data_IF_303157735649
#
_entry.id   IF_303157735649
#
_cell.length_a   1.000
_cell.length_b   1.000
_cell.length_c   1.000
_cell.angle_alpha   90.00
_cell.angle_beta   90.00
_cell.angle_gamma   90.00
#
_symmetry.space_group_name_H-M   'P 1'
#
loop_
_entity.id
_entity.type
_entity.pdbx_description
1 polymer ?
#
# COMPACT_ATOMS: atom_id res chain seq x y z
N UNK A 1 -18.82 -9.94 -7.40
CA UNK A 1 -18.36 -11.00 -5.67
C UNK A 1 -18.34 -9.79 -4.71
N UNK A 2 -18.86 -9.97 -3.62
CA UNK A 2 -18.50 -8.81 -2.60
C UNK A 2 -17.28 -9.20 -1.84
N UNK A 3 -15.99 -8.45 -1.84
CA UNK A 3 -14.84 -8.75 -1.07
C UNK A 3 -15.38 -8.50 0.19
N UNK A 4 -14.69 -9.75 0.96
CA UNK A 4 -14.66 -9.42 2.08
C UNK A 4 -13.49 -9.53 2.83
N UNK A 5 -12.95 -8.55 4.05
CA UNK A 5 -12.05 -8.35 4.73
C UNK A 5 -12.02 -8.44 5.85
N UNK A 6 -11.28 -8.69 6.72
CA UNK A 6 -11.10 -8.75 8.15
C UNK A 6 -11.25 -7.33 9.05
N UNK A 7 -12.68 -6.92 9.64
CA UNK A 7 -12.80 -5.82 10.22
C UNK A 7 -12.85 -5.94 11.70
N UNK A 8 -12.44 -5.28 12.22
CA UNK A 8 -13.17 -4.81 13.80
C UNK A 8 -14.40 -4.32 13.94
N UNK A 9 -15.32 -5.17 14.13
CA UNK A 9 -16.85 -4.61 14.93
C UNK A 9 -16.57 -5.20 16.36
N UNK A 10 -17.18 -4.00 17.09
CA UNK A 10 -17.27 -4.27 18.82
C UNK A 10 -16.25 -4.77 19.48
N UNK A 11 -14.80 -4.34 19.10
CA UNK A 11 -13.35 -5.65 19.16
C UNK A 11 -13.34 -6.95 18.75
N UNK A 12 -13.98 -7.19 18.13
CA UNK A 12 -13.91 -8.70 17.20
C UNK A 12 -13.60 -8.61 15.73
N UNK A 13 -12.41 -9.63 15.32
CA UNK A 13 -12.44 -9.46 14.15
C UNK A 13 -12.90 -10.44 12.89
N UNK A 14 -13.47 -10.19 11.99
CA UNK A 14 -14.87 -10.75 11.30
C UNK A 14 -14.93 -10.46 10.02
N UNK A 15 -15.38 -11.19 9.08
CA UNK A 15 -15.34 -10.80 8.01
C UNK A 15 -16.84 -9.58 7.30
N UNK A 16 -16.09 -8.39 6.87
CA UNK A 16 -16.77 -7.24 6.53
C UNK A 16 -16.83 -7.03 5.06
N UNK A 17 -17.81 -6.58 4.26
CA UNK A 17 -18.00 -5.97 2.58
C UNK A 17 -16.68 -4.83 3.47
N UNK A 18 -15.53 -4.66 1.71
CA UNK A 18 -14.72 -4.19 1.67
C UNK A 18 -14.97 -2.69 1.87
N UNK A 19 -16.01 -2.08 0.54
CA UNK A 19 -16.60 -0.83 0.86
C UNK A 19 -17.30 -0.32 1.94
N UNK A 20 -18.00 -1.56 3.04
CA UNK A 20 -19.06 -1.03 3.95
C UNK A 20 -17.83 -0.87 4.58
N UNK A 21 -16.96 -1.34 5.21
CA UNK A 21 -15.69 -1.63 6.04
C UNK A 21 -15.46 -0.04 6.34
N UNK A 22 -15.02 0.84 4.61
CA UNK A 22 -14.41 1.92 4.26
C UNK A 22 -15.74 3.32 4.79
N UNK A 23 -17.38 2.34 4.33
CA UNK A 23 -18.34 4.03 4.35
C UNK A 23 -18.03 3.88 6.15
N UNK A 24 -18.38 3.00 6.99
CA UNK A 24 -18.54 2.88 8.38
C UNK A 24 -16.90 3.34 9.05
N UNK A 25 -15.72 3.45 8.43
CA UNK A 25 -14.51 3.55 8.78
C UNK A 25 -14.21 2.86 10.21
N UNK A 26 -14.37 1.61 10.16
CA UNK A 26 -14.11 0.47 10.42
C UNK A 26 -12.81 0.27 10.84
N UNK A 27 -11.90 -0.13 11.88
CA UNK A 27 -10.44 -0.83 12.18
C UNK A 27 -10.34 -2.29 10.91
N UNK A 28 -9.39 -2.25 10.29
CA UNK A 28 -9.31 -3.48 8.89
C UNK A 28 -8.05 -3.64 8.69
N UNK A 29 -7.69 -4.91 8.36
CA UNK A 29 -6.11 -5.60 8.20
C UNK A 29 -6.22 -4.76 6.60
N UNK A 30 -4.77 -4.67 6.71
CA UNK A 30 -4.09 -3.84 5.27
C UNK A 30 -3.02 -4.51 5.19
N UNK A 31 -2.15 -4.92 3.90
CA UNK A 31 -1.02 -4.70 3.84
C UNK A 31 -0.57 -3.63 2.46
N UNK A 32 0.66 -3.47 3.02
CA UNK A 32 1.34 -2.43 2.32
C UNK A 32 2.97 -2.90 1.95
N UNK A 33 3.49 -2.91 0.66
CA UNK A 33 4.76 -3.24 0.10
C UNK A 33 5.35 -2.35 -0.38
N UNK A 34 6.75 -2.12 -0.35
CA UNK A 34 8.02 -1.51 -1.11
C UNK A 34 8.96 -2.03 -1.51
N UNK A 35 9.06 -2.23 -2.46
CA UNK A 35 10.30 -2.83 -3.64
C UNK A 35 11.05 -1.94 -3.52
N UNK A 36 12.21 -2.10 -3.15
CA UNK A 36 13.58 -0.77 -3.63
C UNK A 36 14.32 -1.94 -4.18
N UNK A 37 15.14 -0.69 -5.10
CA UNK A 37 16.09 -1.36 -6.07
C UNK A 37 17.17 -0.22 -5.53
N UNK A 38 18.62 -0.88 -5.28
CA UNK A 38 19.69 0.57 -4.94
C UNK A 38 18.53 1.55 -3.98
N UNK A 39 18.97 2.78 -4.21
CA UNK A 39 18.55 3.67 -3.79
C UNK A 39 16.59 4.52 -3.56
N UNK A 40 16.41 3.74 -4.68
CA UNK A 40 14.79 4.15 -5.21
C UNK A 40 13.74 2.90 -4.82
N UNK A 41 12.47 3.60 -4.97
CA UNK A 41 11.50 3.11 -4.79
C UNK A 41 10.48 2.48 -6.06
N UNK A 42 10.27 1.21 -6.03
CA UNK A 42 8.96 1.65 -7.30
C UNK A 42 7.91 1.94 -6.74
N UNK A 43 6.78 2.88 -7.44
CA UNK A 43 6.25 3.64 -7.18
C UNK A 43 4.95 3.70 -8.03
N UNK A 44 3.64 3.13 -7.88
CA UNK A 44 2.50 2.52 -9.07
C UNK A 44 1.46 4.09 -8.69
N UNK A 45 1.38 4.82 -10.06
CA UNK A 45 0.04 5.55 -10.07
C UNK A 45 -1.03 5.20 -10.31
N UNK A 46 -2.38 5.59 -9.89
CA UNK A 46 -3.64 4.39 -9.93
C UNK A 46 -4.20 4.50 -10.44
N UNK A 47 -4.92 3.63 -11.29
CA UNK A 47 -5.97 3.54 -12.70
C UNK A 47 -7.28 4.70 -12.21
N UNK A 48 -7.64 5.45 -13.07
CA UNK A 48 -9.00 6.20 -13.52
C UNK A 48 -9.91 5.64 -12.57
N UNK A 49 -10.04 4.31 -12.97
CA UNK A 49 -11.26 3.53 -12.83
C UNK A 49 -11.13 3.45 -11.35
N UNK A 50 -10.44 3.66 -10.37
CA UNK A 50 -10.39 3.13 -8.97
C UNK A 50 -11.49 4.34 -8.26
N UNK A 51 -12.38 3.18 -7.09
CA UNK A 51 -13.39 4.22 -6.52
C UNK A 51 -12.84 5.12 -5.50
N UNK A 52 -11.50 5.37 -5.25
CA UNK A 52 -10.72 6.45 -4.16
C UNK A 52 -9.40 6.48 -4.72
N UNK A 53 -9.03 7.92 -4.33
CA UNK A 53 -7.68 8.69 -4.92
C UNK A 53 -7.14 8.19 -6.49
N UNK A 54 -8.66 8.03 -7.43
CA UNK A 54 -8.09 7.42 -8.89
C UNK A 54 -6.69 8.49 -9.12
N UNK A 55 -5.81 8.37 -9.63
CA UNK A 55 -4.66 8.87 -10.31
C UNK A 55 -3.58 9.27 -9.61
N UNK A 56 -3.46 9.50 -8.39
CA UNK A 56 -2.66 9.51 -7.27
C UNK A 56 -1.28 8.03 -7.14
N UNK A 57 -0.34 8.92 -6.91
CA UNK A 57 0.89 8.05 -6.87
C UNK A 57 1.08 7.42 -5.30
N UNK A 58 1.19 5.98 -5.65
CA UNK A 58 0.91 5.24 -4.11
C UNK A 58 2.62 4.58 -4.37
N UNK A 59 2.67 4.15 -2.81
CA UNK A 59 3.83 2.89 -2.85
C UNK A 59 3.50 1.93 -3.90
N UNK A 60 4.52 0.93 -3.82
CA UNK A 60 4.47 -0.27 -4.87
C UNK A 60 3.33 -1.08 -5.04
N UNK A 61 2.73 -1.36 -3.74
CA UNK A 61 1.52 -2.24 -3.84
C UNK A 61 0.46 -2.18 -2.12
N UNK A 62 -0.63 -1.46 -2.43
CA UNK A 62 -1.17 -1.04 -0.68
C UNK A 62 -2.57 -2.23 -1.01
N UNK A 63 -2.93 -3.10 -0.83
CA UNK A 63 -4.12 -3.62 -0.19
C UNK A 63 -4.53 -4.65 0.71
N UNK A 64 -6.03 -5.00 0.93
CA UNK A 64 -6.55 -5.92 2.32
C UNK A 64 -6.70 -6.93 1.76
N UNK A 65 -6.45 -8.00 2.77
CA UNK A 65 -6.23 -9.38 2.91
C UNK A 65 -7.79 -9.93 2.43
N UNK A 66 -8.21 -10.79 1.78
CA UNK A 66 -8.99 -11.53 1.82
C UNK A 66 -9.66 -12.19 3.19
N UNK A 67 -10.58 -12.19 3.27
CA UNK A 67 -10.87 -13.23 4.94
C UNK A 67 -10.61 -14.67 4.77
N UNK A 68 -9.57 -14.58 5.63
CA UNK A 68 -8.71 -15.71 5.96
C UNK A 68 -7.38 -16.16 4.66
N UNK A 69 -7.36 -14.71 3.90
CA UNK A 69 -5.64 -15.18 3.35
C UNK A 69 -4.97 -14.32 4.26
N UNK A 70 -3.56 -15.04 4.68
CA UNK A 70 -2.29 -14.12 5.15
C UNK A 70 -2.02 -13.13 4.79
N UNK A 71 -1.21 -12.19 5.57
CA UNK A 71 -1.05 -10.71 5.08
C UNK A 71 0.17 -11.31 3.78
N UNK A 72 0.67 -12.23 4.43
CA UNK A 72 2.06 -12.19 3.18
C UNK A 72 1.20 -13.24 1.93
N UNK A 73 0.71 -13.82 1.93
CA UNK A 73 0.15 -14.47 0.82
C UNK A 73 -0.76 -13.13 -0.50
N UNK A 74 -1.32 -12.61 0.61
CA UNK A 74 -2.03 -11.27 0.01
C UNK A 74 -0.81 -10.37 -0.64
N UNK A 75 0.02 -10.23 0.10
CA UNK A 75 1.48 -9.23 -0.71
C UNK A 75 1.98 -10.37 -1.91
N UNK A 76 1.95 -10.97 -1.67
CA UNK A 76 2.71 -11.69 -2.90
C UNK A 76 1.28 -11.72 -4.26
N UNK A 77 -0.23 -12.07 -3.90
CA UNK A 77 -1.14 -12.01 -5.06
C UNK A 77 -1.35 -10.97 -5.65
N UNK A 78 -1.44 -9.95 -4.63
CA UNK A 78 -1.64 -8.41 -5.04
C UNK A 78 -0.03 -7.81 -5.99
N UNK A 79 1.11 -8.55 -5.85
CA UNK A 79 2.09 -7.69 -6.23
C UNK A 79 1.75 -8.36 -7.99
N UNK A 80 1.37 -9.09 -7.94
CA UNK A 80 1.11 -10.29 -9.28
C UNK A 80 0.34 -9.68 -9.83
N UNK A 81 -0.97 -9.32 -9.66
CA UNK A 81 -2.67 -9.47 -10.08
C UNK A 81 -2.13 -7.59 -10.58
N UNK A 82 -1.35 -6.68 -10.13
CA UNK A 82 -1.42 -5.19 -10.35
C UNK A 82 -0.04 -4.88 -11.06
N UNK A 83 1.15 -5.98 -10.72
CA UNK A 83 2.43 -5.31 -11.35
C UNK A 83 2.91 -6.39 -12.13
N UNK A 84 2.82 -7.52 -11.88
CA UNK A 84 3.09 -9.25 -12.84
C UNK A 84 4.34 -9.08 -12.13
N UNK A 85 4.53 -9.02 -10.35
CA UNK A 85 6.05 -8.87 -9.91
C UNK A 85 5.77 -10.78 -9.43
N UNK A 86 6.49 -11.28 -9.37
CA UNK A 86 6.71 -12.70 -9.06
C UNK A 86 8.07 -13.05 -8.05
N UNK A 87 8.33 -13.87 -7.33
CA UNK A 87 9.59 -14.56 -6.24
C UNK A 87 10.00 -13.54 -5.90
N UNK A 88 9.47 -12.23 -5.23
CA UNK A 88 10.25 -11.32 -4.70
C UNK A 88 10.53 -11.54 -2.76
N UNK A 89 10.98 -11.53 -2.74
CA UNK A 89 11.91 -11.83 -0.73
C UNK A 89 11.34 -10.57 0.04
N UNK A 90 10.28 -11.13 0.01
CA UNK A 90 9.14 -10.60 1.13
C UNK A 90 9.83 -10.18 2.87
N UNK A 91 10.08 -9.04 3.27
CA UNK A 91 10.59 -8.76 4.55
C UNK A 91 9.34 -8.03 5.42
N UNK A 92 9.05 -8.56 6.46
CA UNK A 92 8.01 -8.24 7.12
C UNK A 92 9.00 -7.23 8.11
N UNK A 93 8.20 -5.66 8.15
CA UNK A 93 8.74 -4.65 8.80
C UNK A 93 7.82 -4.17 10.08
N UNK A 94 7.15 -4.97 10.33
CA UNK A 94 5.90 -4.90 11.66
C UNK A 94 4.55 -3.65 11.20
N UNK A 95 4.04 -3.51 11.88
CA UNK A 95 2.57 -3.15 11.68
C UNK A 95 2.99 -1.64 12.05
N UNK A 96 1.94 -0.92 11.09
CA UNK A 96 1.40 0.89 11.27
C UNK A 96 0.03 0.76 11.03
N UNK A 97 -0.49 1.41 12.04
CA UNK A 97 -2.00 2.39 12.38
C UNK A 97 -2.37 3.04 11.94
N UNK A 98 -2.96 3.25 11.03
CA UNK A 98 -3.45 4.81 10.46
C UNK A 98 -4.79 5.00 10.32
N UNK A 99 -5.32 6.38 10.31
CA UNK A 99 -6.76 6.90 9.90
C UNK A 99 -6.36 7.67 9.20
N UNK A 100 -7.05 7.70 7.82
CA UNK A 100 -7.37 8.77 6.80
C UNK A 100 -8.54 8.75 6.43
N UNK A 101 -9.05 10.29 5.80
CA UNK A 101 -10.20 10.37 4.72
C UNK A 101 -9.35 10.20 3.47
N UNK A 102 -10.27 9.69 2.51
CA UNK A 102 -9.52 9.25 1.28
C UNK A 102 -10.59 9.38 0.15
N UNK A 103 -11.46 10.56 0.47
CA UNK A 103 -12.34 11.38 -0.27
C UNK A 103 -13.73 10.51 -0.21
N UNK A 104 -14.88 11.24 -0.92
CA UNK A 104 -16.05 10.75 -1.38
C UNK A 104 -16.68 9.83 -0.15
N UNK A 105 -16.46 10.21 1.05
CA UNK A 105 -17.07 9.87 2.86
C UNK A 105 -16.39 8.62 2.98
N UNK A 106 -15.36 8.08 2.20
CA UNK A 106 -14.64 6.87 2.77
C UNK A 106 -13.41 7.19 3.82
N UNK A 107 -13.63 6.06 4.22
CA UNK A 107 -12.00 6.79 5.80
C UNK A 107 -11.34 5.37 5.53
N UNK A 108 -9.86 5.31 5.35
CA UNK A 108 -9.22 4.21 5.56
C UNK A 108 -8.99 4.43 7.40
N UNK A 109 -9.23 3.34 7.77
CA UNK A 109 -8.68 2.93 9.54
C UNK A 109 -8.14 2.26 9.56
N UNK A 110 -6.66 1.60 8.76
CA UNK A 110 -5.76 0.37 8.87
C UNK A 110 -4.58 -0.09 10.05
N UNK A 111 -4.95 -1.18 9.73
CA UNK A 111 -3.80 -2.09 10.35
C UNK A 111 -3.29 -2.38 9.76
N UNK A 112 -2.02 -2.14 9.53
CA UNK A 112 -1.51 -2.53 8.05
C UNK A 112 -0.06 -3.38 8.54
N UNK A 113 -0.08 -4.18 7.53
CA UNK A 113 1.51 -5.30 7.91
C UNK A 113 2.35 -4.83 6.70
N UNK A 114 3.74 -4.19 7.23
CA UNK A 114 4.15 -3.67 6.39
C UNK A 114 5.51 -4.60 5.79
N UNK A 115 5.72 -5.12 4.48
CA UNK A 115 6.53 -5.80 3.50
C UNK A 115 7.42 -4.75 2.72
N UNK A 116 9.12 -5.51 3.11
CA UNK A 116 10.07 -4.48 1.97
C UNK A 116 10.59 -6.02 0.79
N UNK A 117 11.03 -5.63 -0.01
CA UNK A 117 11.66 -6.26 -0.88
C UNK A 117 13.01 -5.47 -1.35
N UNK A 118 13.93 -5.91 -1.19
CA UNK A 118 15.35 -5.55 -2.04
C UNK A 118 16.15 -5.97 -3.10
N UNK A 119 15.36 -5.34 -4.54
CA UNK A 119 16.01 -6.45 -5.74
C UNK A 119 17.54 -6.01 -5.89
N UNK A 120 17.97 -6.55 -6.19
CA UNK A 120 19.77 -6.31 -6.51
C UNK A 120 20.08 -6.32 -8.46
N UNK A 121 18.58 -6.33 -9.01
CA UNK A 121 18.45 -6.23 -10.36
C UNK A 121 16.88 -5.62 -10.48
N UNK A 122 17.35 -4.77 -11.72
CA UNK A 122 15.87 -4.01 -11.63
C UNK A 122 14.78 -5.39 -11.95
N UNK A 123 13.33 -5.31 -11.86
CA UNK A 123 12.81 -6.46 -11.95
C UNK A 123 11.97 -5.96 -13.01
N UNK A 124 11.54 -6.50 -13.87
CA UNK A 124 10.79 -6.24 -15.33
C UNK A 124 9.14 -6.18 -14.67
N UNK A 125 8.64 -5.21 -14.34
CA UNK A 125 7.23 -4.68 -14.25
C UNK A 125 6.47 -4.49 -15.49
N UNK A 126 5.19 -4.83 -15.11
CA UNK A 126 4.38 -5.38 -16.34
C UNK A 126 3.17 -4.69 -15.25
N UNK A 127 2.68 -3.43 -15.73
CA UNK A 127 1.28 -3.09 -14.78
C UNK A 127 -0.03 -3.09 -15.75
N UNK A 128 -0.88 -4.16 -14.38
CA UNK A 128 -1.99 -4.15 -14.89
C UNK A 128 -3.12 -2.99 -14.98
N UNK A 129 -3.82 -2.21 -16.57
CA UNK A 129 -4.14 -1.44 -16.64
C UNK A 129 -5.65 -0.92 -15.61
N UNK A 130 -6.20 -1.82 -15.34
CA UNK A 130 -7.28 -2.16 -14.75
C UNK A 130 -7.16 -1.16 -13.33
N UNK A 131 -5.51 -1.70 -12.84
CA UNK A 131 -5.04 -1.29 -11.27
C UNK A 131 -4.52 -0.16 -11.46
N UNK A 132 -3.43 -0.28 -12.71
CA UNK A 132 -2.20 0.82 -12.40
C UNK A 132 -2.21 1.37 -13.97
N UNK A 133 -1.84 2.66 -13.79
CA UNK A 133 -1.95 2.93 -14.85
C UNK A 133 -0.46 3.49 -15.71
N UNK A 134 0.36 3.91 -14.27
CA UNK A 134 1.81 4.05 -14.46
C UNK A 134 2.92 3.40 -13.15
N UNK A 135 4.03 3.16 -13.57
CA UNK A 135 4.93 2.81 -12.82
C UNK A 135 6.30 3.74 -12.33
N UNK A 136 6.52 4.21 -11.83
CA UNK A 136 8.39 4.45 -11.57
C UNK A 136 9.48 4.52 -10.81
N UNK A 137 10.29 4.34 -10.40
CA UNK A 137 11.42 4.20 -9.90
C UNK A 137 12.02 5.73 -9.67
N UNK A 138 11.28 6.14 -8.12
CA UNK A 138 12.14 7.36 -7.67
C UNK A 138 12.87 7.27 -6.12
N UNK A 139 14.08 7.89 -6.49
CA UNK A 139 14.95 8.06 -5.44
C UNK A 139 13.82 8.85 -3.96
N UNK A 140 14.72 7.72 -3.01
CA UNK A 140 13.65 8.02 -1.52
C UNK A 140 13.64 9.48 -1.00
N UNK A 141 15.09 9.71 -0.96
CA UNK A 141 15.23 11.38 -1.12
C UNK A 141 14.21 12.69 -1.85
N UNK A 142 14.10 12.02 -2.67
CA UNK A 142 13.27 12.87 -4.08
C UNK A 142 11.86 12.51 -3.73
N UNK A 143 11.53 11.20 -3.43
CA UNK A 143 10.12 11.18 -2.94
C UNK A 143 9.78 11.94 -1.27
N UNK A 144 10.35 11.94 -0.59
CA UNK A 144 10.48 12.86 0.54
C UNK A 144 10.31 14.14 0.02
N UNK A 145 11.14 14.86 -0.42
CA UNK A 145 10.33 15.85 -0.98
C UNK A 145 9.62 16.37 -1.39
N UNK A 146 9.29 15.35 -2.67
CA UNK A 146 8.16 15.37 -3.33
C UNK A 146 6.74 15.41 -2.93
N UNK A 147 6.88 14.78 -1.43
CA UNK A 147 5.51 14.37 -0.73
C UNK A 147 5.10 15.69 -0.04
N UNK A 148 6.12 16.59 0.56
CA UNK A 148 6.48 17.62 1.04
C UNK A 148 6.04 18.61 0.60
N UNK A 149 6.11 18.45 -0.55
CA UNK A 149 5.87 20.24 -1.88
C UNK A 149 4.72 19.70 -2.48
N UNK A 150 4.09 18.48 -2.90
CA UNK A 150 3.41 18.46 -3.97
C UNK A 150 2.31 17.15 -3.02
N UNK A 151 1.92 17.26 -1.94
CA UNK A 151 1.47 16.62 -1.44
C UNK A 151 0.05 15.72 -2.02
N UNK A 152 -0.63 16.46 -3.09
CA UNK A 152 -1.43 16.25 -3.28
C UNK A 152 -1.48 15.21 -4.61
N UNK A 153 -0.37 15.21 -5.04
CA UNK A 153 0.09 14.32 -6.21
C UNK A 153 0.05 13.07 -5.50
N UNK A 154 -0.01 12.27 -4.37
CA UNK A 154 0.24 11.36 -3.26
C UNK A 154 -0.70 11.19 -2.79
N UNK A 155 -0.89 9.42 -2.50
CA UNK A 155 -2.20 9.53 -1.81
C UNK A 155 -1.83 9.54 -0.08
N UNK A 156 -2.85 9.56 0.90
CA UNK A 156 -3.09 9.83 2.07
C UNK A 156 -1.78 9.13 2.98
N UNK A 157 -1.93 8.11 2.59
CA UNK A 157 -1.04 6.64 3.64
C UNK A 157 0.59 6.44 2.99
N UNK A 158 0.69 6.82 1.50
CA UNK A 158 2.14 6.96 0.97
C UNK A 158 2.57 8.67 1.60
N UNK A 159 2.09 9.64 1.76
CA UNK A 159 2.32 10.71 2.59
C UNK A 159 2.68 10.07 4.77
N UNK A 160 1.41 9.74 4.79
CA UNK A 160 1.79 8.96 6.21
C UNK A 160 3.04 8.21 6.07
N UNK A 161 3.35 6.86 5.47
CA UNK A 161 4.42 6.37 5.47
C UNK A 161 5.80 6.84 4.92
N UNK A 162 6.23 7.85 4.10
CA UNK A 162 7.34 8.88 4.07
C UNK A 162 7.51 9.80 5.09
N UNK A 163 6.33 10.45 5.85
CA UNK A 163 6.33 11.87 6.96
C UNK A 163 6.67 10.99 7.95
N UNK A 164 5.85 9.70 8.38
CA UNK A 164 6.12 9.43 9.85
C UNK A 164 6.71 8.17 9.91
N UNK A 165 6.70 7.20 9.06
CA UNK A 165 7.50 5.49 9.13
C UNK A 165 8.50 5.18 8.65
N UNK A 166 8.76 6.09 7.54
CA UNK A 166 9.77 6.12 6.69
C UNK A 166 11.21 4.95 7.45
N UNK A 167 11.98 5.12 8.01
CA UNK A 167 12.48 4.54 9.29
C UNK A 167 12.53 3.19 9.33
N UNK A 168 11.39 2.37 10.00
CA UNK A 168 10.54 1.70 10.18
C UNK A 168 10.50 0.89 8.89
N UNK A 169 10.18 1.46 7.76
CA UNK A 169 10.17 0.73 6.01
C UNK A 169 11.13 0.76 5.22
N UNK A 170 12.45 1.47 5.63
CA UNK A 170 13.51 1.28 5.05
C UNK A 170 14.62 0.24 5.98
N UNK A 171 13.87 0.30 6.64
CA UNK A 171 14.83 -0.42 7.90
C UNK A 171 16.49 0.14 8.45
N UNK A 172 16.57 1.34 8.14
CA UNK A 172 17.74 2.37 8.43
C UNK A 172 17.61 2.85 9.52
N UNK A 173 18.83 2.15 10.74
CA UNK A 173 18.26 2.70 12.30
C UNK A 173 19.16 4.37 11.91
N UNK A 174 18.83 5.52 12.25
CA UNK A 174 19.90 6.38 12.66
C UNK A 174 20.06 6.03 13.41
N UNK A 175 21.45 5.67 13.54
CA UNK A 175 22.71 6.26 14.65
C UNK A 175 22.47 7.46 15.31
#
# INVERSE_FOLDING_TARGET
MNIMIPAWVDGTLQPVEKLEAHKLGLKHKAISVFVFHENKILLQRRALSKYHTPGLWANTCCTHPYWNETDADCASRRLFEELHLTDLPLKNRGKIEYRADVGQGLIEHELVEIFTSNCSNLPKVTPNPEEVMEVTWLDQIELANKVKTNPDEFTPWLRIYMLKHFEQISGTVTA
#
